data_IF_016179422116
#
_entry.id   IF_016179422116
#
_cell.length_a   1.000
_cell.length_b   1.000
_cell.length_c   1.000
_cell.angle_alpha   90.00
_cell.angle_beta   90.00
_cell.angle_gamma   90.00
#
_symmetry.space_group_name_H-M   'P 1'
#
loop_
_entity.id
_entity.type
_entity.pdbx_description
1 polymer ?
#
# COMPACT_ATOMS: atom_id res chain seq x y z
N UNK A 1 3.33 13.33 -0.50
CA UNK A 1 1.65 12.61 -0.57
C UNK A 1 2.04 11.35 0.60
N UNK A 2 2.70 10.37 0.36
CA UNK A 2 2.29 8.91 0.75
C UNK A 2 2.38 9.37 2.43
N UNK A 3 3.82 10.14 2.74
CA UNK A 3 4.00 10.39 3.73
C UNK A 3 3.13 11.28 4.83
N UNK A 4 2.10 11.99 3.89
CA UNK A 4 1.02 12.79 4.51
C UNK A 4 -0.30 11.25 5.11
N UNK A 5 -0.07 10.51 4.15
CA UNK A 5 -1.35 9.11 4.84
C UNK A 5 -0.71 8.31 5.57
N UNK A 6 0.62 8.24 5.69
CA UNK A 6 1.38 7.62 7.02
C UNK A 6 0.89 8.18 8.57
N UNK A 7 0.68 10.00 8.29
CA UNK A 7 1.30 11.08 9.57
C UNK A 7 -0.36 11.74 9.65
N UNK A 8 -1.37 10.65 9.39
CA UNK A 8 -2.59 10.83 9.63
C UNK A 8 -3.04 11.80 9.05
N UNK A 9 -2.66 12.14 7.82
CA UNK A 9 -3.42 13.86 7.28
C UNK A 9 -2.47 14.67 7.09
N UNK A 10 -1.23 14.62 7.93
CA UNK A 10 -0.12 15.89 8.44
C UNK A 10 1.26 15.56 7.48
N UNK A 11 1.47 16.68 7.10
CA UNK A 11 3.05 16.87 6.05
C UNK A 11 3.86 18.08 6.92
N UNK A 12 4.72 18.15 7.01
CA UNK A 12 5.54 18.97 7.40
C UNK A 12 4.78 20.13 8.40
N UNK A 13 4.06 20.00 9.30
CA UNK A 13 3.61 20.61 10.75
C UNK A 13 2.23 21.17 10.15
N UNK A 14 1.82 21.05 8.74
CA UNK A 14 0.40 21.25 8.42
C UNK A 14 -0.53 20.31 7.85
N UNK A 15 -1.50 19.94 8.91
CA UNK A 15 -2.51 19.90 8.41
C UNK A 15 -3.24 19.63 6.49
N UNK A 16 -2.99 18.47 6.18
CA UNK A 16 -3.75 18.53 4.96
C UNK A 16 -4.85 17.87 4.63
N UNK A 17 -5.19 16.73 5.79
CA UNK A 17 -6.73 16.25 5.76
C UNK A 17 -7.01 15.56 6.80
N UNK A 18 -8.00 15.35 7.56
CA UNK A 18 -8.52 15.12 8.36
C UNK A 18 -7.75 13.49 8.97
N UNK A 19 -7.77 13.29 10.11
CA UNK A 19 -7.90 11.58 10.17
C UNK A 19 -8.80 10.95 9.99
N UNK A 20 -9.83 11.66 10.13
CA UNK A 20 -10.28 10.70 9.72
C UNK A 20 -11.06 10.76 8.14
N UNK A 21 -10.64 11.17 7.53
CA UNK A 21 -10.58 11.22 6.24
C UNK A 21 -9.53 10.41 5.55
N UNK A 22 -8.61 10.34 6.39
CA UNK A 22 -7.38 9.54 5.78
C UNK A 22 -8.08 7.87 6.14
N UNK A 23 -8.84 7.71 7.44
CA UNK A 23 -9.27 6.42 7.91
C UNK A 23 -10.12 5.89 7.39
N UNK A 24 -11.57 7.13 6.68
CA UNK A 24 -12.31 6.70 5.08
C UNK A 24 -11.53 6.08 3.70
N UNK A 25 -10.53 6.58 3.62
CA UNK A 25 -9.31 6.35 2.45
C UNK A 25 -8.93 4.79 2.67
N UNK A 26 -8.78 4.66 3.75
CA UNK A 26 -8.27 3.30 4.42
C UNK A 26 -8.86 2.34 4.95
N UNK A 27 -10.09 2.12 4.89
CA UNK A 27 -11.05 1.38 5.16
C UNK A 27 -11.83 0.63 3.76
N UNK A 28 -12.25 -0.36 3.86
CA UNK A 28 -13.33 -1.23 2.89
C UNK A 28 -14.16 -0.37 2.64
N UNK A 29 -14.63 0.09 1.44
CA UNK A 29 -15.90 0.91 1.18
C UNK A 29 -17.07 0.00 0.07
N UNK A 30 -16.30 -1.29 -0.48
CA UNK A 30 -17.72 -1.99 -1.06
C UNK A 30 -17.23 -3.15 -0.67
N UNK A 31 -18.89 -3.92 -0.96
CA UNK A 31 -19.20 -5.52 -0.49
C UNK A 31 -18.19 -6.48 -0.99
N UNK A 32 -17.19 -7.35 -0.67
CA UNK A 32 -16.45 -8.37 -0.96
C UNK A 32 -16.77 -9.09 -2.46
N UNK A 33 -17.98 -8.93 -2.45
CA UNK A 33 -18.86 -10.25 -3.90
C UNK A 33 -18.17 -8.91 -4.86
N UNK A 34 -17.97 -7.90 -4.93
CA UNK A 34 -17.51 -6.94 -5.85
C UNK A 34 -16.40 -7.29 -6.54
N UNK A 35 -15.03 -7.89 -5.57
CA UNK A 35 -13.79 -8.44 -5.69
C UNK A 35 -13.80 -9.56 -6.06
N UNK A 36 -13.73 -10.44 -7.45
CA UNK A 36 -13.36 -11.54 -7.65
C UNK A 36 -12.53 -12.40 -7.29
N UNK A 37 -11.35 -11.62 -7.75
CA UNK A 37 -9.95 -11.74 -8.12
C UNK A 37 -8.97 -11.43 -6.95
N UNK A 38 -9.32 -10.62 -5.98
CA UNK A 38 -8.57 -10.49 -4.69
C UNK A 38 -9.21 -10.62 -3.43
N UNK A 39 -8.71 -11.14 -2.37
CA UNK A 39 -9.19 -11.04 -0.78
C UNK A 39 -8.68 -9.77 -0.21
N UNK A 40 -8.27 -8.94 -0.84
CA UNK A 40 -8.42 -7.84 -0.19
C UNK A 40 -8.99 -6.83 -0.21
N UNK A 41 -9.55 -5.76 0.72
CA UNK A 41 -10.54 -4.82 0.56
C UNK A 41 -9.76 -3.47 -0.13
N UNK A 42 -10.92 -2.78 -0.73
CA UNK A 42 -10.81 -1.62 -2.14
C UNK A 42 -11.43 -0.50 -1.00
N UNK A 43 -10.41 0.40 -0.83
CA UNK A 43 -10.99 1.44 0.11
C UNK A 43 -10.94 2.27 -1.37
N UNK A 44 -11.31 3.56 -0.58
CA UNK A 44 -11.22 5.03 -1.46
C UNK A 44 -9.88 5.27 -2.32
N UNK A 45 -9.80 4.63 -3.48
CA UNK A 45 -8.40 5.17 -4.27
C UNK A 45 -7.26 4.12 -3.77
N UNK A 46 -7.37 3.17 -3.01
CA UNK A 46 -6.52 1.94 -2.42
C UNK A 46 -6.73 0.88 -2.33
N UNK A 47 -5.95 0.01 -2.71
CA UNK A 47 -6.51 -1.64 -2.52
C UNK A 47 -5.38 -1.43 -0.92
N UNK A 48 -6.45 -2.36 0.45
CA UNK A 48 -5.63 -2.86 1.51
C UNK A 48 -5.53 -3.93 1.48
N UNK A 49 -4.15 -4.37 2.39
CA UNK A 49 -4.49 -5.71 2.52
C UNK A 49 -5.07 -6.37 3.32
N UNK A 50 -5.76 -7.70 3.46
CA UNK A 50 -6.12 -8.44 4.70
C UNK A 50 -5.22 -9.35 5.19
N UNK A 51 -5.64 -10.22 6.25
CA UNK A 51 -5.38 -11.23 6.30
C UNK A 51 -5.72 -12.45 5.17
N UNK A 52 -6.43 -12.84 4.87
CA UNK A 52 -6.57 -13.09 3.65
C UNK A 52 -6.31 -13.41 2.15
N UNK A 53 -6.13 -12.13 1.82
CA UNK A 53 -5.71 -11.62 0.60
C UNK A 53 -4.02 -10.87 0.54
N UNK A 54 -3.17 -10.70 1.57
CA UNK A 54 -1.84 -10.06 1.55
C UNK A 54 -1.02 -11.58 1.64
N UNK A 55 -1.74 -12.53 0.66
CA UNK A 55 -0.57 -13.70 0.42
C UNK A 55 -1.01 -13.85 -0.94
N UNK A 56 -1.38 -12.91 -1.96
CA UNK A 56 -1.34 -13.28 -3.84
C UNK A 56 -0.27 -12.65 -4.15
N UNK A 57 0.28 -11.86 -3.83
CA UNK A 57 1.38 -11.02 -4.66
C UNK A 57 2.43 -10.91 -4.05
N UNK A 58 2.23 -10.29 -2.46
CA UNK A 58 3.38 -9.92 -1.41
C UNK A 58 2.87 -10.52 0.04
N UNK A 59 3.87 -10.94 1.12
CA UNK A 59 3.24 -10.93 2.04
C UNK A 59 3.54 -9.57 3.13
N UNK A 60 2.19 -8.83 2.56
CA UNK A 60 1.80 -7.69 3.69
C UNK A 60 1.19 -7.73 5.01
N UNK A 61 1.55 -6.64 5.91
CA UNK A 61 0.89 -6.90 7.08
C UNK A 61 -0.61 -6.32 6.34
N UNK A 62 -1.38 -6.69 7.39
CA UNK A 62 -3.13 -6.41 7.28
C UNK A 62 -3.23 -5.12 7.34
N UNK A 63 -3.63 -4.36 6.99
CA UNK A 63 -3.61 -3.14 6.90
C UNK A 63 -3.09 -1.91 6.44
N UNK A 64 -1.85 -2.61 5.61
CA UNK A 64 -0.81 -2.16 4.38
C UNK A 64 -2.08 -1.52 3.13
N UNK A 65 -1.72 -0.43 2.95
CA UNK A 65 -2.23 0.44 1.56
C UNK A 65 -1.67 0.40 0.61
N UNK A 66 -2.26 0.25 -0.66
CA UNK A 66 -1.28 0.32 -1.74
C UNK A 66 -1.72 1.04 -3.31
N UNK A 67 -1.26 1.04 -4.05
CA UNK A 67 -1.66 1.33 -5.92
C UNK A 67 -0.34 1.14 -6.72
N UNK A 68 -0.92 0.60 -7.75
CA UNK A 68 0.44 0.79 -9.13
C UNK A 68 -0.32 1.78 -10.14
N UNK A 69 0.89 2.11 -11.09
CA UNK A 69 0.60 2.96 -11.85
C UNK A 69 1.09 1.65 -13.58
N UNK A 70 0.29 1.87 -14.46
CA UNK A 70 0.53 1.34 -15.89
C UNK A 70 2.20 1.40 -16.18
N UNK A 71 2.54 2.19 -16.25
CA UNK A 71 4.20 2.48 -16.53
C UNK A 71 5.19 1.49 -15.37
N UNK A 72 4.46 1.18 -14.43
CA UNK A 72 5.60 0.21 -13.48
C UNK A 72 5.49 0.66 -12.40
N UNK A 73 5.40 2.12 -12.16
CA UNK A 73 5.39 3.06 -10.70
C UNK A 73 4.50 1.99 -9.70
N UNK A 74 5.03 1.76 -8.10
CA UNK A 74 4.17 0.75 -7.39
C UNK A 74 5.02 1.84 -5.95
N UNK A 75 3.76 2.01 -5.15
CA UNK A 75 3.98 2.20 -3.64
C UNK A 75 2.88 1.50 -2.46
N UNK A 76 3.67 1.69 -1.90
CA UNK A 76 2.57 1.04 -0.25
C UNK A 76 3.21 2.13 0.94
N UNK A 77 1.64 2.17 1.61
CA UNK A 77 2.54 2.30 3.40
C UNK A 77 1.83 1.09 4.13
N UNK A 78 2.36 0.81 4.76
CA UNK A 78 2.55 0.12 6.09
C UNK A 78 2.76 0.36 7.64
N UNK A 79 1.57 0.67 8.17
CA UNK A 79 1.33 1.35 9.27
C UNK A 79 1.76 0.57 10.40
N UNK A 80 1.82 -1.26 10.10
CA UNK A 80 2.73 -2.04 11.11
C UNK A 80 4.08 -1.95 11.10
N UNK A 81 4.41 -1.74 10.05
CA UNK A 81 5.80 -1.89 10.02
C UNK A 81 7.10 -0.44 10.27
N UNK A 82 5.63 0.34 9.77
CA UNK A 82 6.15 1.75 9.57
C UNK A 82 6.64 2.43 8.32
N UNK A 83 6.76 1.69 7.47
CA UNK A 83 6.90 1.66 6.09
C UNK A 83 6.04 2.74 5.19
N UNK A 84 6.92 3.17 4.54
CA UNK A 84 6.21 4.53 3.87
C UNK A 84 7.33 3.60 1.98
N UNK A 85 7.51 3.43 1.05
CA UNK A 85 7.78 3.00 0.14
C UNK A 85 7.39 3.45 -1.26
N UNK A 86 7.65 3.81 -1.90
CA UNK A 86 8.12 3.92 -3.49
C UNK A 86 8.84 4.08 -4.39
N UNK A 87 8.76 2.93 -5.46
CA UNK A 87 9.35 2.52 -6.43
C UNK A 87 8.95 2.85 -8.07
N UNK A 88 9.73 3.97 -8.66
CA UNK A 88 9.53 4.38 -9.98
C UNK A 88 10.14 3.40 -10.96
N UNK A 89 9.91 3.29 -12.07
CA UNK A 89 10.27 2.42 -12.77
C UNK A 89 9.20 2.92 -14.55
N UNK A 90 9.78 2.42 -15.74
CA UNK A 90 9.20 3.15 -16.81
C UNK A 90 9.36 2.04 -17.78
N UNK A 91 8.40 0.53 -16.95
CA UNK A 91 8.35 -0.13 -17.87
C UNK A 91 6.99 -1.07 -17.39
N UNK A 92 6.06 -0.98 -18.39
CA UNK A 92 4.69 -1.51 -18.44
C UNK A 92 4.84 -3.49 -18.16
N UNK A 93 5.92 -4.01 -18.80
CA UNK A 93 5.62 -5.16 -18.88
C UNK A 93 6.40 -6.01 -17.63
N UNK A 94 6.77 -7.47 -17.49
CA UNK A 94 7.00 -8.44 -16.77
C UNK A 94 8.62 -7.98 -15.60
N UNK A 95 8.90 -7.13 -16.19
CA UNK A 95 10.05 -6.69 -15.15
C UNK A 95 9.94 -5.85 -14.18
N UNK A 96 9.20 -4.30 -13.95
CA UNK A 96 8.05 -4.22 -13.14
C UNK A 96 8.04 -5.29 -11.83
N UNK A 97 7.55 -6.23 -12.04
CA UNK A 97 6.57 -7.09 -11.03
C UNK A 97 7.34 -7.52 -10.46
N UNK A 98 8.84 -8.56 -11.10
CA UNK A 98 10.03 -8.66 -9.97
C UNK A 98 10.71 -7.52 -9.39
N UNK A 99 10.91 -6.63 -10.46
CA UNK A 99 11.75 -5.07 -9.30
C UNK A 99 11.25 -4.69 -8.47
N UNK A 100 9.39 -4.63 -8.49
CA UNK A 100 8.91 -4.53 -7.11
C UNK A 100 9.04 -5.71 -6.08
N UNK A 101 8.85 -6.90 -6.12
CA UNK A 101 8.93 -8.04 -5.08
C UNK A 101 10.23 -8.08 -4.32
N UNK A 102 11.41 -8.11 -5.73
CA UNK A 102 12.80 -7.58 -4.83
C UNK A 102 13.06 -6.50 -3.98
N UNK A 103 12.17 -5.58 -4.15
CA UNK A 103 12.82 -4.17 -3.23
C UNK A 103 11.80 -4.06 -2.39
N UNK A 104 10.22 -4.90 -2.21
CA UNK A 104 9.66 -5.21 -1.35
C UNK A 104 10.30 -5.94 -0.08
N UNK A 105 11.08 -7.54 -0.91
CA UNK A 105 11.96 -8.06 0.33
C UNK A 105 13.37 -6.88 0.30
N UNK A 106 14.10 -6.67 -0.24
CA UNK A 106 15.02 -5.58 0.53
C UNK A 106 14.41 -4.78 1.57
N UNK A 107 13.54 -4.37 1.25
CA UNK A 107 13.30 -2.94 2.95
C UNK A 107 12.80 -4.48 3.70
N UNK A 108 11.88 -5.19 3.90
CA UNK A 108 11.60 -6.03 4.91
C UNK A 108 12.36 -6.65 5.46
N UNK A 109 13.11 -7.42 5.05
CA UNK A 109 14.66 -7.86 5.23
C UNK A 109 15.37 -7.06 6.00
N UNK A 110 15.66 -5.70 6.16
CA UNK A 110 16.57 -4.90 6.53
C UNK A 110 15.94 -4.82 7.73
N UNK A 111 14.60 -4.81 8.62
CA UNK A 111 14.44 -4.26 9.50
C UNK A 111 14.76 -5.07 10.64
N UNK A 112 15.41 -4.40 11.79
CA UNK A 112 16.12 -5.37 13.05
C UNK A 112 14.97 -5.50 14.10
N UNK A 113 13.97 -4.81 14.25
CA UNK A 113 12.85 -5.46 14.63
C UNK A 113 11.38 -4.90 13.80
N UNK A 114 10.71 -6.34 13.42
CA UNK A 114 9.65 -6.29 12.44
C UNK A 114 8.33 -6.13 13.49
#
# INVERSE_FOLDING_TARGET
FLQMLANEGTYNGKRILSPSTIRLMTTNQIDKSVIRYSKDDLGLTFNIATKEGGASSFPWNPGTYDWGGYWGSNFWVDPTSGIVAQIWSQDPGAYYRELSRRFFVMIYSALVNP
#
